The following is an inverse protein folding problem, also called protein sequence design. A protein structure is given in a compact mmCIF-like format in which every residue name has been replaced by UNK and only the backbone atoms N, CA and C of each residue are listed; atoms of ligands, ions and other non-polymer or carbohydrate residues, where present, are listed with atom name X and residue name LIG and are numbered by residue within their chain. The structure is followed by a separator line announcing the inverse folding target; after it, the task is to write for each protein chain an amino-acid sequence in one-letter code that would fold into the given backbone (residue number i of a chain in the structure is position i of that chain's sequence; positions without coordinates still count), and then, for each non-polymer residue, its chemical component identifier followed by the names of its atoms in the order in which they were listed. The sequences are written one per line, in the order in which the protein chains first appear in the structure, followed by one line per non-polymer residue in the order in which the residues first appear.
data_IF_213344700713
#
_entry.id   IF_213344700713
#
_cell.length_a   1.000
_cell.length_b   1.000
_cell.length_c   1.000
_cell.angle_alpha   90.00
_cell.angle_beta   90.00
_cell.angle_gamma   90.00
#
_symmetry.space_group_name_H-M   'P 1'
#
loop_
_entity.id
_entity.type
_entity.pdbx_description
1 polymer ?
#
# COMPACT_ATOMS: atom_id res chain seq x y z
N UNK A 1 -1.86 -10.96 -24.30
CA UNK A 1 -2.60 -9.69 -23.14
C UNK A 1 -1.53 -8.75 -23.11
N UNK A 2 -1.10 -7.31 -23.19
CA UNK A 2 -0.80 -6.39 -22.81
C UNK A 2 -0.33 -5.48 -21.72
N UNK A 3 0.16 -4.95 -20.72
CA UNK A 3 0.13 -3.99 -19.58
C UNK A 3 0.64 -2.57 -20.04
N UNK A 4 0.93 -1.96 -20.67
CA UNK A 4 1.53 -1.16 -21.08
C UNK A 4 2.26 -1.17 -22.28
N UNK A 5 3.92 -1.19 -22.32
CA UNK A 5 5.10 -1.53 -23.20
C UNK A 5 5.38 -3.55 -22.81
N UNK A 6 4.23 -4.35 -21.89
CA UNK A 6 4.60 -5.50 -21.94
C UNK A 6 4.33 -6.28 -22.15
N UNK A 7 4.49 -7.36 -22.51
CA UNK A 7 3.40 -8.53 -22.07
C UNK A 7 3.40 -9.20 -21.26
N UNK A 8 1.95 -9.64 -20.67
CA UNK A 8 1.66 -9.56 -19.03
C UNK A 8 2.63 -11.06 -18.01
N UNK A 9 3.10 -11.80 -19.18
CA UNK A 9 4.47 -12.44 -18.52
C UNK A 9 5.74 -11.56 -18.47
N UNK A 10 6.52 -10.70 -18.87
CA UNK A 10 7.25 -9.70 -18.89
C UNK A 10 6.68 -9.02 -17.69
N UNK A 11 5.23 -8.19 -17.72
CA UNK A 11 5.59 -7.76 -16.76
C UNK A 11 5.18 -8.25 -15.13
N UNK A 12 4.66 -9.08 -14.91
CA UNK A 12 5.01 -10.06 -13.86
C UNK A 12 6.57 -10.59 -13.65
N UNK A 13 7.29 -10.24 -14.34
CA UNK A 13 8.72 -11.28 -14.09
C UNK A 13 9.36 -9.31 -13.41
N UNK A 14 9.07 -8.07 -14.09
CA UNK A 14 9.23 -6.77 -13.91
C UNK A 14 8.85 -6.59 -12.53
N UNK A 15 7.75 -7.42 -12.35
CA UNK A 15 7.37 -7.14 -10.86
C UNK A 15 7.97 -7.85 -9.82
N UNK A 16 8.17 -8.80 -10.23
CA UNK A 16 9.32 -10.05 -9.62
C UNK A 16 10.77 -9.15 -8.83
N UNK A 17 11.15 -8.51 -10.02
CA UNK A 17 12.28 -7.97 -9.84
C UNK A 17 12.47 -6.90 -9.29
N UNK A 18 11.20 -5.89 -8.91
CA UNK A 18 11.16 -4.88 -8.55
C UNK A 18 10.56 -4.75 -7.03
N UNK A 19 9.31 -5.87 -6.66
CA UNK A 19 8.81 -6.06 -5.90
C UNK A 19 9.28 -6.97 -4.80
N UNK A 20 10.01 -7.97 -5.28
CA UNK A 20 10.45 -8.97 -4.43
C UNK A 20 10.02 -10.52 -4.95
N UNK A 21 8.47 -10.09 -5.15
CA UNK A 21 7.65 -11.48 -5.69
C UNK A 21 6.43 -11.29 -6.20
N UNK A 22 5.92 -12.04 -7.27
CA UNK A 22 4.37 -11.58 -8.01
C UNK A 22 3.43 -11.46 -7.45
N UNK A 23 2.97 -9.85 -6.69
CA UNK A 23 2.01 -9.86 -6.00
C UNK A 23 0.74 -9.88 -6.60
N UNK A 24 -0.19 -10.00 -6.34
CA UNK A 24 -1.60 -9.62 -6.73
C UNK A 24 -1.93 -8.76 -6.81
N UNK A 25 -1.98 -7.92 -6.16
CA UNK A 25 -1.86 -6.29 -6.20
C UNK A 25 -1.22 -5.30 -7.10
N UNK A 26 0.47 -5.98 -7.93
CA UNK A 26 0.45 -5.79 -8.73
C UNK A 26 0.44 -5.99 -9.91
N UNK A 27 0.07 -7.19 -10.31
CA UNK A 27 -0.75 -7.91 -11.21
C UNK A 27 -2.01 -7.04 -11.52
N UNK A 28 -3.02 -6.86 -10.55
CA UNK A 28 -4.44 -5.76 -10.56
C UNK A 28 -3.35 -4.42 -10.81
N UNK A 29 -3.20 -3.66 -10.50
CA UNK A 29 -2.64 -2.84 -10.55
C UNK A 29 -1.96 -2.40 -11.47
N UNK A 30 -1.21 -3.31 -12.66
CA UNK A 30 -1.12 -3.34 -13.90
C UNK A 30 -2.16 -2.82 -14.95
N UNK A 31 -2.75 -3.74 -14.74
CA UNK A 31 -4.70 -3.28 -15.76
C UNK A 31 -5.12 -2.18 -14.76
N UNK A 32 -5.09 -1.63 -13.99
CA UNK A 32 -5.54 -0.46 -13.50
C UNK A 32 -4.49 0.62 -14.04
N UNK A 33 -3.12 0.57 -14.12
CA UNK A 33 -2.93 2.04 -15.04
C UNK A 33 -2.89 2.05 -16.06
N UNK A 34 -2.96 0.60 -16.61
CA UNK A 34 -2.72 0.61 -18.28
C UNK A 34 -4.26 1.42 -18.59
N UNK A 35 -5.39 0.97 -17.77
CA UNK A 35 -6.70 1.64 -18.06
C UNK A 35 -6.63 2.79 -17.71
N UNK A 36 -6.32 3.38 -16.60
CA UNK A 36 -5.93 4.97 -16.44
C UNK A 36 -5.16 5.84 -17.86
N UNK A 37 -4.04 4.96 -18.19
CA UNK A 37 -3.40 5.72 -19.14
C UNK A 37 -4.18 5.96 -20.42
N UNK A 38 -5.08 4.81 -20.63
CA UNK A 38 -6.17 4.54 -22.24
C UNK A 38 -6.89 5.56 -21.99
N UNK A 39 -7.43 6.25 -21.10
CA UNK A 39 -8.35 7.11 -21.12
C UNK A 39 -8.07 8.53 -20.48
N UNK A 40 -6.56 8.69 -20.81
CA UNK A 40 -5.90 10.09 -20.46
C UNK A 40 -5.82 10.32 -21.64
N UNK A 41 -5.77 11.77 -22.02
CA UNK A 41 -5.69 12.82 -23.31
C UNK A 41 -4.18 12.67 -23.65
N UNK A 42 -3.98 11.82 -25.29
CA UNK A 42 -2.60 12.10 -25.96
C UNK A 42 -1.53 13.39 -25.73
N UNK A 43 -0.54 12.72 -25.51
CA UNK A 43 0.65 13.94 -25.17
C UNK A 43 0.98 14.76 -23.53
N UNK A 44 -0.71 14.17 -22.60
CA UNK A 44 -0.24 15.08 -21.28
C UNK A 44 0.39 14.96 -20.51
N UNK A 45 0.97 16.29 -19.97
CA UNK A 45 1.51 15.93 -18.58
C UNK A 45 0.71 15.39 -17.26
N UNK A 46 0.71 13.86 -17.25
CA UNK A 46 0.19 13.67 -15.72
C UNK A 46 1.06 13.45 -14.70
N UNK A 47 0.44 13.66 -13.23
CA UNK A 47 0.63 12.91 -12.16
C UNK A 47 -0.39 11.94 -11.45
N UNK A 48 0.73 11.15 -10.49
CA UNK A 48 -0.42 10.08 -10.24
C UNK A 48 -1.14 10.58 -8.30
N UNK A 49 -2.15 9.96 -8.00
CA UNK A 49 -2.52 9.80 -6.46
C UNK A 49 -2.90 8.33 -6.43
N UNK A 50 -1.91 7.83 -5.08
CA UNK A 50 -2.42 6.21 -4.91
C UNK A 50 -3.36 6.29 -3.47
N UNK A 51 -4.60 5.90 -3.15
CA UNK A 51 -5.64 5.58 -2.09
C UNK A 51 -4.92 5.20 -1.06
N UNK A 52 -4.03 4.02 -1.78
CA UNK A 52 -3.37 3.07 -0.49
C UNK A 52 -2.03 2.76 -0.42
N UNK A 53 -0.93 2.40 0.72
CA UNK A 53 0.63 2.32 0.37
C UNK A 53 0.86 1.12 -0.08
N UNK A 54 -0.52 -0.19 -0.42
CA UNK A 54 0.05 -1.51 -0.71
C UNK A 54 -0.10 -1.84 -2.50
N UNK A 55 0.89 -2.11 -2.49
CA UNK A 55 1.59 -2.41 -4.09
C UNK A 55 1.56 -1.69 -5.52
N UNK A 56 -0.18 -0.84 -4.77
CA UNK A 56 -0.41 -0.07 -6.67
C UNK A 56 0.62 1.32 -6.87
N UNK A 57 1.42 1.83 -5.67
CA UNK A 57 2.16 2.72 -5.61
C UNK A 57 3.13 1.92 -6.73
N UNK A 58 3.53 0.75 -6.69
CA UNK A 58 4.78 0.27 -7.26
C UNK A 58 4.26 -0.36 -8.62
N UNK A 59 3.16 -0.57 -9.10
CA UNK A 59 2.56 -0.38 -10.43
C UNK A 59 2.58 0.80 -11.43
N UNK A 60 2.11 1.97 -10.31
CA UNK A 60 2.39 3.45 -11.21
C UNK A 60 4.10 3.89 -11.63
N UNK A 61 4.81 3.23 -10.82
CA UNK A 61 6.39 3.80 -11.00
C UNK A 61 6.85 2.74 -11.93
N UNK A 62 6.39 1.30 -11.91
CA UNK A 62 6.75 0.68 -13.31
C UNK A 62 6.11 0.92 -14.32
N UNK A 63 4.75 1.43 -14.62
CA UNK A 63 4.73 1.94 -15.94
C UNK A 63 4.31 2.78 -16.15
N UNK A 64 4.78 3.86 -15.30
CA UNK A 64 4.54 5.43 -15.56
C UNK A 64 6.27 5.99 -15.33
N UNK A 65 6.37 7.28 -15.83
CA UNK A 65 6.93 8.10 -15.15
C UNK A 65 6.98 9.12 -13.71
N UNK A 66 5.73 8.32 -13.57
CA UNK A 66 5.35 9.03 -12.05
C UNK A 66 6.13 7.94 -10.69
N UNK A 67 7.25 9.34 -10.09
CA UNK A 67 7.48 8.26 -8.68
C UNK A 67 7.91 9.11 -7.51
N UNK A 68 7.83 8.32 -6.55
CA UNK A 68 7.73 8.83 -5.71
C UNK A 68 8.90 9.86 -4.74
N UNK A 69 10.22 9.27 -6.11
CA UNK A 69 11.29 10.19 -5.70
C UNK A 69 11.21 11.43 -6.60
N UNK A 70 10.71 11.56 -8.24
CA UNK A 70 10.55 12.95 -8.36
C UNK A 70 9.65 13.72 -8.16
N UNK A 71 8.47 13.06 -6.95
CA UNK A 71 7.44 13.77 -6.24
C UNK A 71 6.12 13.69 -7.41
N UNK A 72 5.93 12.82 -8.45
CA UNK A 72 4.42 12.89 -9.19
C UNK A 72 4.19 12.09 -8.79
N UNK A 73 4.13 11.20 -8.14
CA UNK A 73 3.56 10.15 -7.51
C UNK A 73 3.48 10.34 -6.04
N UNK A 74 2.04 10.65 -5.76
CA UNK A 74 1.71 10.89 -4.08
C UNK A 74 0.88 10.02 -3.66
N UNK A 75 1.41 9.60 -2.19
CA UNK A 75 0.35 8.17 -1.96
C UNK A 75 -0.02 8.69 -0.53
N UNK A 76 -1.81 8.80 -0.67
CA UNK A 76 -2.61 9.43 0.45
C UNK A 76 -3.29 7.94 0.75
N UNK A 77 -2.84 7.46 1.94
CA UNK A 77 -3.38 6.48 2.77
C UNK A 77 -4.40 5.98 2.84
N UNK A 78 -5.51 6.23 2.36
CA UNK A 78 -7.21 6.16 2.31
C UNK A 78 -7.40 4.63 2.87
N UNK A 79 -6.80 3.53 2.49
CA UNK A 79 -7.02 2.24 2.41
C UNK A 79 -7.96 1.80 1.51
N UNK A 80 -7.97 2.70 0.71
CA UNK A 80 -8.63 2.20 -0.89
C UNK A 80 -8.01 1.49 -1.65
N UNK A 81 -8.02 0.27 -2.52
CA UNK A 81 -7.24 0.05 -3.75
C UNK A 81 -7.88 0.66 -5.06
N UNK A 82 -7.43 2.16 -5.24
CA UNK A 82 -7.32 2.99 -6.31
C UNK A 82 -6.24 3.69 -6.53
N UNK A 83 -6.27 3.93 -7.69
CA UNK A 83 -4.95 5.45 -8.38
C UNK A 83 -5.79 6.01 -9.04
N UNK A 84 -4.94 7.22 -9.50
CA UNK A 84 -5.65 8.52 -10.57
C UNK A 84 -4.85 8.46 -11.09
N UNK A 85 -4.82 9.12 -12.42
CA UNK A 85 -3.75 10.07 -13.09
C UNK A 85 -4.60 10.98 -13.71
N UNK A 86 -3.64 12.49 -13.16
CA UNK A 86 -4.55 13.95 -13.93
C UNK A 86 -3.97 14.31 -14.10
N UNK A 87 -3.56 15.39 -15.66
CA UNK A 87 -3.38 16.52 -15.84
C UNK A 87 -2.75 17.34 -14.86
N UNK A 88 -1.63 17.88 -14.77
CA UNK A 88 -0.37 18.34 -13.91
C UNK A 88 -0.92 20.12 -13.47
N UNK A 89 -1.71 20.52 -14.59
CA UNK A 89 -2.10 21.85 -15.07
C UNK A 89 -4.13 21.95 -14.64
N UNK A 90 -4.30 21.63 -15.21
CA UNK A 90 -6.25 21.36 -14.78
C UNK A 90 -6.71 20.33 -13.62
N UNK A 91 -5.58 19.48 -13.16
CA UNK A 91 -6.44 18.36 -12.30
C UNK A 91 -7.54 17.50 -12.78
N UNK A 92 -7.87 17.61 -13.93
CA UNK A 92 -8.79 17.03 -14.86
C UNK A 92 -7.71 15.70 -14.62
N UNK A 93 -8.70 14.24 -14.27
CA UNK A 93 -8.17 12.88 -14.24
C UNK A 93 -8.89 11.89 -14.17
N UNK A 94 -8.71 10.77 -14.78
CA UNK A 94 -8.84 9.34 -14.45
C UNK A 94 -9.05 8.99 -13.03
N UNK A 95 -9.94 8.37 -12.01
CA UNK A 95 -9.59 7.72 -10.89
C UNK A 95 -10.13 5.69 -11.56
N UNK A 96 -9.55 4.88 -11.36
CA UNK A 96 -9.89 3.65 -11.39
C UNK A 96 -9.63 2.95 -9.94
N UNK A 97 -10.70 2.37 -9.99
CA UNK A 97 -10.77 1.23 -8.01
C UNK A 97 -10.95 0.03 -8.92
N UNK A 98 -10.87 -1.12 -7.59
CA UNK A 98 -11.52 -2.58 -7.72
C UNK A 98 -12.84 -2.12 -7.44
N UNK A 99 -13.71 -2.70 -8.07
CA UNK A 99 -15.20 -2.85 -7.74
C UNK A 99 -16.00 -3.57 -7.21
N UNK A 100 -16.27 -3.54 -5.83
CA UNK A 100 -16.60 -4.36 -5.23
C UNK A 100 -17.86 -5.57 -5.63
N UNK A 101 -18.30 -5.45 -6.64
CA UNK A 101 -19.75 -5.70 -6.90
C UNK A 101 -19.23 -7.03 -8.08
N UNK A 102 -18.19 -6.14 -9.09
CA UNK A 102 -17.51 -6.90 -10.32
C UNK A 102 -16.81 -7.81 -9.94
N UNK A 103 -15.75 -7.82 -8.98
CA UNK A 103 -14.92 -8.85 -8.19
C UNK A 103 -15.92 -9.75 -7.91
N UNK A 104 -16.96 -9.97 -7.48
CA UNK A 104 -18.01 -11.17 -7.16
C UNK A 104 -18.56 -12.31 -7.53
N UNK A 105 -17.92 -12.16 -9.20
CA UNK A 105 -18.03 -13.02 -10.63
C UNK A 105 -16.47 -14.07 -9.96
N UNK A 106 -15.47 -13.41 -9.82
CA UNK A 106 -14.18 -13.91 -9.43
C UNK A 106 -14.23 -14.35 -8.00
N UNK A 107 -14.16 -15.75 -7.25
CA UNK A 107 -14.08 -15.32 -6.31
C UNK A 107 -12.43 -15.92 -5.58
N UNK A 108 -11.38 -16.06 -6.35
CA UNK A 108 -10.24 -15.68 -5.48
C UNK A 108 -9.80 -14.38 -5.44
N UNK A 109 -10.47 -13.56 -6.38
CA UNK A 109 -9.86 -11.71 -6.21
C UNK A 109 -11.53 -11.34 -5.33
N UNK A 110 -12.68 -11.71 -5.18
CA UNK A 110 -13.39 -11.44 -4.07
C UNK A 110 -13.08 -12.15 -2.75
N UNK A 111 -12.12 -13.36 -2.64
CA UNK A 111 -11.47 -13.90 -1.68
C UNK A 111 -10.18 -13.27 -0.70
N UNK A 112 -9.40 -12.55 -1.87
CA UNK A 112 -8.08 -11.68 -1.47
C UNK A 112 -8.58 -10.57 -1.36
N UNK A 113 -9.51 -9.94 -1.89
CA UNK A 113 -9.77 -8.60 -1.47
C UNK A 113 -10.53 -8.26 -0.05
N UNK A 114 -11.37 -8.60 0.24
CA UNK A 114 -11.79 -9.30 1.53
C UNK A 114 -11.14 -9.85 2.48
N UNK A 115 -10.30 -10.68 2.46
CA UNK A 115 -9.40 -11.22 2.99
C UNK A 115 -10.22 -12.47 3.51
N UNK A 116 -11.15 -12.96 2.68
CA UNK A 116 -11.99 -14.03 3.37
C UNK A 116 -11.46 -15.48 3.80
N UNK A 117 -10.35 -15.37 3.23
CA UNK A 117 -9.78 -16.89 4.09
C UNK A 117 -8.02 -16.30 4.06
N UNK A 118 -7.62 -16.62 5.50
CA UNK A 118 -5.74 -16.64 5.57
C UNK A 118 -4.98 -16.79 4.64
N UNK A 119 -4.14 -15.39 4.20
CA UNK A 119 -3.14 -15.68 3.34
C UNK A 119 -2.48 -16.84 2.66
N UNK A 120 -2.54 -17.99 3.42
CA UNK A 120 -1.58 -19.31 3.22
C UNK A 120 -2.52 -20.25 2.92
N UNK A 121 -3.79 -19.76 3.08
CA UNK A 121 -5.02 -20.73 2.27
C UNK A 121 -5.29 -20.28 0.68
N UNK A 122 -4.99 -19.01 0.59
CA UNK A 122 -5.54 -18.44 -0.49
C UNK A 122 -4.02 -19.15 -2.09
N UNK A 123 -5.02 -19.52 -2.98
CA UNK A 123 -4.39 -20.02 -4.02
C UNK A 123 -4.32 -19.07 -4.91
N UNK A 124 -2.72 -18.78 -4.81
CA UNK A 124 -1.76 -17.17 -5.70
C UNK A 124 -1.91 -18.02 -6.84
N UNK A 125 -2.09 -19.35 -7.54
CA UNK A 125 -2.09 -19.02 -9.35
C UNK A 125 -3.20 -18.94 -9.67
N UNK A 126 -4.13 -19.28 -8.76
CA UNK A 126 -5.45 -19.58 -9.58
C UNK A 126 -5.55 -18.08 -9.02
N UNK A 127 -5.88 -17.12 -8.36
CA UNK A 127 -5.80 -15.89 -8.13
C UNK A 127 -5.33 -15.00 -8.73
N UNK A 128 -4.02 -15.09 -9.79
CA UNK A 128 -3.40 -14.49 -10.74
C UNK A 128 -3.81 -14.44 -12.32
N UNK A 129 -4.65 -15.76 -12.26
CA UNK A 129 -5.35 -15.97 -13.27
C UNK A 129 -6.66 -15.96 -13.16
N UNK A 130 -7.72 -15.96 -12.17
CA UNK A 130 -8.50 -14.84 -12.19
C UNK A 130 -8.52 -13.08 -12.82
N UNK A 131 -6.75 -12.55 -12.09
CA UNK A 131 -7.11 -11.10 -12.37
C UNK A 131 -6.52 -11.15 -13.98
N UNK A 132 -6.21 -12.11 -14.37
CA UNK A 132 -5.36 -12.26 -15.89
C UNK A 132 -6.76 -11.99 -16.84
N UNK A 133 -7.52 -13.25 -16.41
CA UNK A 133 -8.66 -13.14 -17.52
C UNK A 133 -9.97 -12.00 -17.56
N UNK A 134 -9.95 -11.91 -15.80
CA UNK A 134 -11.05 -10.73 -16.10
C UNK A 134 -11.06 -9.34 -16.66
N UNK A 135 -9.70 -9.08 -16.11
CA UNK A 135 -8.58 -7.94 -16.86
C UNK A 135 -9.51 -6.36 -16.07
N UNK A 136 -9.93 -5.99 -17.48
CA UNK A 136 -10.19 -4.45 -17.07
C UNK A 136 -11.86 -4.60 -16.53
N UNK A 137 -12.16 -5.69 -16.44
CA UNK A 137 -13.80 -6.03 -16.17
C UNK A 137 -13.81 -5.77 -14.62
N UNK A 138 -12.88 -6.07 -13.86
CA UNK A 138 -12.67 -5.77 -12.72
C UNK A 138 -12.66 -4.86 -11.48
N UNK A 139 -12.67 -3.59 -12.75
CA UNK A 139 -12.24 -2.29 -12.32
C UNK A 139 -13.35 -1.23 -12.92
N UNK A 140 -13.63 -0.27 -11.81
CA UNK A 140 -14.47 1.18 -11.72
C UNK A 140 -13.99 1.89 -12.46
N UNK A 141 -13.69 3.25 -12.95
CA UNK A 141 -13.48 4.23 -13.58
C UNK A 141 -14.23 5.32 -13.21
N UNK A 142 -13.60 6.80 -13.24
CA UNK A 142 -14.51 7.96 -12.64
C UNK A 142 -13.85 8.94 -13.62
N UNK A 143 -14.54 9.67 -14.11
CA UNK A 143 -13.49 10.99 -14.44
C UNK A 143 -13.88 12.04 -13.00
N UNK A 144 -12.21 12.41 -12.53
CA UNK A 144 -12.09 13.06 -11.24
C UNK A 144 -11.32 14.72 -11.32
N UNK A 145 -11.97 15.64 -10.85
CA UNK A 145 -10.93 16.87 -10.62
C UNK A 145 -9.82 16.65 -9.28
N UNK A 146 -9.00 16.58 -9.18
CA UNK A 146 -8.42 16.34 -7.89
C UNK A 146 -7.66 18.13 -7.34
N UNK A 147 -7.74 18.07 -5.95
CA UNK A 147 -7.64 18.77 -4.96
C UNK A 147 -6.69 19.88 -5.37
N UNK A 148 -7.35 21.21 -5.54
CA UNK A 148 -6.22 22.11 -5.65
C UNK A 148 -4.65 22.29 -4.85
N UNK A 149 -4.79 21.50 -3.74
CA UNK A 149 -3.63 21.70 -2.81
C UNK A 149 -3.14 20.31 -3.17
N UNK A 150 -2.74 19.48 -3.98
CA UNK A 150 -2.24 18.35 -5.25
C UNK A 150 -1.65 18.65 -6.49
N UNK A 151 -2.01 20.03 -6.45
CA UNK A 151 -1.47 20.71 -7.82
C UNK A 151 -0.74 21.57 -7.73
N UNK A 152 0.81 21.35 -8.79
CA UNK A 152 1.71 22.69 -8.50
C UNK A 152 3.02 21.67 -7.85
N UNK A 153 4.08 22.42 -8.22
CA UNK A 153 5.32 21.72 -6.58
C UNK A 153 5.43 22.71 -5.97
N UNK A 154 5.70 22.17 -4.59
CA UNK A 154 6.08 22.64 -3.37
C UNK A 154 7.70 23.46 -3.68
N UNK A 155 7.48 24.31 -3.36
CA UNK A 155 9.08 25.44 -4.31
C UNK A 155 9.76 24.69 -2.77
N UNK A 156 11.05 24.42 -3.00
CA UNK A 156 11.90 24.01 -2.14
C UNK A 156 12.26 25.38 -1.81
N UNK A 157 12.09 26.01 -0.26
CA UNK A 157 12.48 27.41 0.40
C UNK A 157 13.61 26.79 0.56
N UNK A 158 14.31 28.19 1.12
CA UNK A 158 15.56 28.41 1.62
C UNK A 158 15.65 27.11 2.79
N UNK A 159 17.42 26.36 2.65
CA UNK A 159 17.85 25.34 3.72
C UNK A 159 18.40 26.09 4.74
N UNK A 160 18.25 25.98 6.01
CA UNK A 160 19.38 26.61 7.26
C UNK A 160 19.22 24.98 8.14
N UNK A 161 19.91 25.73 9.39
CA UNK A 161 20.58 24.52 10.04
C UNK A 161 19.25 24.84 11.28
N UNK A 162 19.14 23.32 11.85
CA UNK A 162 18.16 23.20 12.76
C UNK A 162 19.01 24.14 14.31
N UNK A 163 18.48 24.72 15.46
CA UNK A 163 18.81 24.89 16.21
C UNK A 163 18.96 23.76 17.59
N UNK A 164 18.56 22.91 17.20
CA UNK A 164 18.42 21.30 17.94
C UNK A 164 19.35 20.80 17.94
N UNK A 165 19.69 20.39 16.51
CA UNK A 165 20.61 19.04 16.13
C UNK A 165 21.58 19.44 15.35
N UNK A 166 21.27 20.47 14.33
CA UNK A 166 22.49 21.28 13.68
C UNK A 166 22.22 20.93 12.42
N UNK A 167 21.41 20.03 11.93
CA UNK A 167 21.06 19.26 10.84
C UNK A 167 21.14 20.33 9.65
N UNK A 168 20.61 20.47 8.22
CA UNK A 168 20.02 21.30 7.53
C UNK A 168 18.67 20.67 6.67
N UNK A 169 18.03 21.83 7.03
CA UNK A 169 16.25 21.47 6.54
C UNK A 169 15.47 22.91 6.39
N UNK A 170 14.64 22.55 5.28
CA UNK A 170 13.90 23.83 4.80
C UNK A 170 13.11 24.08 6.33
N UNK A 171 13.04 26.04 6.02
CA UNK A 171 13.47 27.23 7.06
C UNK A 171 12.08 27.20 7.04
N UNK A 172 11.29 26.97 6.01
CA UNK A 172 9.81 26.86 6.42
C UNK A 172 8.55 26.62 6.95
N UNK A 173 9.53 25.05 7.32
CA UNK A 173 9.01 24.09 8.37
C UNK A 173 9.20 24.58 9.97
N UNK A 174 9.38 25.70 9.80
CA UNK A 174 10.21 26.40 11.22
C UNK A 174 11.04 26.47 12.31
N UNK A 175 11.35 26.88 13.30
CA UNK A 175 12.29 27.18 13.92
C UNK A 175 12.88 26.38 14.24
N UNK A 176 13.00 24.85 13.97
CA UNK A 176 13.88 23.73 14.57
C UNK A 176 12.97 22.26 13.19
N UNK A 177 13.87 21.31 13.33
CA UNK A 177 13.20 20.44 12.15
C UNK A 177 12.13 19.75 12.75
N UNK A 178 11.68 19.14 11.69
CA UNK A 178 10.59 18.29 11.70
C UNK A 178 10.53 17.26 12.79
N UNK A 179 12.02 16.54 12.86
CA UNK A 179 12.74 15.70 13.79
C UNK A 179 12.57 15.61 14.82
N UNK A 180 13.04 17.13 15.16
CA UNK A 180 13.23 17.68 16.60
C UNK A 180 12.05 18.25 17.02
N UNK A 181 11.20 18.21 16.03
CA UNK A 181 9.57 18.57 16.36
C UNK A 181 8.71 17.52 16.91
N UNK A 182 9.39 16.21 17.51
CA UNK A 182 8.78 15.00 17.79
C UNK A 182 7.84 14.26 16.01
N UNK A 183 8.15 14.82 15.25
CA UNK A 183 8.00 13.88 14.05
C UNK A 183 9.39 12.69 13.40
N UNK A 184 10.19 12.44 14.62
CA UNK A 184 11.40 11.79 14.30
C UNK A 184 10.75 10.19 14.63
N UNK A 185 10.81 8.96 14.11
CA UNK A 185 10.41 7.45 13.94
C UNK A 185 11.34 7.23 15.05
N UNK A 186 12.76 7.93 15.52
CA UNK A 186 13.25 6.88 16.32
C UNK A 186 13.29 7.64 17.35
N UNK A 187 13.59 6.51 18.71
CA UNK A 187 13.50 6.68 20.35
C UNK A 187 15.06 7.41 19.98
N UNK A 188 15.65 8.40 21.04
CA UNK A 188 16.70 9.07 21.55
C UNK A 188 16.64 8.42 22.78
N UNK A 189 17.98 7.40 23.17
CA UNK A 189 18.17 6.91 23.93
C UNK A 189 18.73 7.97 25.26
N UNK A 190 17.90 7.90 26.35
CA UNK A 190 17.86 8.21 27.29
C UNK A 190 16.83 9.45 27.46
N UNK A 191 16.22 9.28 26.67
CA UNK A 191 15.32 10.63 26.70
C UNK A 191 13.83 9.73 27.45
N UNK A 192 13.55 10.87 28.55
CA UNK A 192 11.97 10.04 29.20
C UNK A 192 11.34 10.64 28.12
N UNK A 193 10.51 9.42 27.40
CA UNK A 193 9.53 9.67 26.68
C UNK A 193 8.25 9.79 27.78
N UNK A 194 7.69 11.38 27.70
CA UNK A 194 6.38 11.31 28.18
C UNK A 194 5.08 10.78 27.95
N UNK A 195 4.80 9.38 28.01
CA UNK A 195 4.01 8.82 27.45
C UNK A 195 2.87 9.67 27.98
N UNK A 196 1.98 10.59 27.70
CA UNK A 196 0.25 10.42 27.66
C UNK A 196 -0.24 9.50 28.00
N UNK A 197 -0.78 8.90 28.94
CA UNK A 197 -1.23 7.61 29.32
C UNK A 197 -2.55 7.64 28.40
N UNK A 198 -2.64 6.14 28.42
CA UNK A 198 -4.01 6.07 27.56
C UNK A 198 -4.87 5.85 27.93
N UNK A 199 -6.01 6.80 28.15
CA UNK A 199 -7.58 7.03 28.80
C UNK A 199 -8.43 5.84 28.45
N UNK A 200 -7.49 4.76 27.45
CA UNK A 200 -8.30 3.44 27.45
C UNK A 200 -8.68 2.80 28.95
N UNK A 201 -9.02 1.13 28.40
CA UNK A 201 -9.28 0.43 29.49
C UNK A 201 -7.73 -0.09 29.66
N UNK A 202 -7.83 -0.76 30.80
CA UNK A 202 -6.13 -1.42 30.77
C UNK A 202 -6.16 -2.98 30.43
N UNK A 203 -4.84 -2.76 29.30
CA UNK A 203 -5.47 -4.37 28.88
C UNK A 203 -4.37 -5.20 29.24
N UNK A 204 -4.56 -6.19 29.77
CA UNK A 204 -3.92 -6.64 30.40
C UNK A 204 -3.60 -8.07 29.78
N UNK A 205 -1.97 -7.86 29.28
CA UNK A 205 -1.34 -8.43 28.37
C UNK A 205 -1.24 -10.11 29.29
N UNK A 206 -1.46 -10.71 28.44
CA UNK A 206 -1.28 -12.15 29.03
C UNK A 206 -0.28 -13.65 28.17
N UNK A 207 0.40 -14.35 28.70
CA UNK A 207 1.13 -14.68 28.07
C UNK A 207 0.72 -15.88 26.90
N UNK A 208 1.10 -16.20 25.89
CA UNK A 208 0.40 -17.03 24.87
C UNK A 208 0.19 -18.03 25.05
N UNK A 209 0.45 -19.19 25.83
CA UNK A 209 0.60 -20.51 26.66
C UNK A 209 -1.00 -20.08 27.36
N UNK A 210 -1.48 -19.12 28.06
CA UNK A 210 -2.20 -18.70 29.27
C UNK A 210 -3.22 -18.10 28.50
N UNK A 211 -3.43 -17.79 27.09
CA UNK A 211 -4.18 -17.30 26.45
C UNK A 211 -4.96 -18.46 25.66
N UNK A 212 -4.86 -19.62 25.81
CA UNK A 212 -6.20 -21.22 24.82
C UNK A 212 -7.54 -20.26 25.17
N UNK A 213 -8.27 -20.01 23.84
CA UNK A 213 -10.05 -19.91 24.57
C UNK A 213 -10.52 -18.69 24.49
N UNK A 214 -9.38 -17.45 24.94
CA UNK A 214 -9.53 -16.04 24.73
C UNK A 214 -9.31 -15.31 22.97
N UNK A 215 -10.28 -14.08 23.09
CA UNK A 215 -10.00 -13.85 22.00
C UNK A 215 -9.20 -12.13 22.05
N UNK A 216 -8.28 -12.66 21.32
CA UNK A 216 -7.34 -11.56 20.56
C UNK A 216 -7.97 -9.92 20.62
N UNK A 217 -7.34 -8.99 20.76
CA UNK A 217 -8.53 -7.70 20.54
C UNK A 217 -8.19 -7.37 18.66
N UNK A 218 -6.79 -7.98 17.95
CA UNK A 218 -6.23 -7.97 16.76
C UNK A 218 -5.91 -8.58 16.50
N UNK A 219 -5.69 -8.89 15.04
CA UNK A 219 -4.85 -10.16 14.69
C UNK A 219 -3.26 -9.66 14.97
N UNK A 220 -2.97 -10.61 15.39
CA UNK A 220 -1.05 -10.67 15.21
C UNK A 220 -0.66 -11.32 14.46
N UNK A 221 0.56 -10.88 13.44
CA UNK A 221 1.34 -11.29 12.50
C UNK A 221 2.52 -11.68 12.79
N UNK A 222 3.10 -12.70 12.32
CA UNK A 222 4.35 -13.91 13.12
C UNK A 222 4.92 -13.51 12.22
N UNK A 223 6.79 -13.00 12.07
CA UNK A 223 7.16 -12.59 10.84
C UNK A 223 8.38 -13.39 11.36
N UNK A 224 8.68 -14.73 10.40
CA UNK A 224 9.92 -15.26 10.08
C UNK A 224 10.81 -14.73 9.73
N UNK A 225 11.93 -14.02 9.96
CA UNK A 225 12.83 -13.21 9.04
C UNK A 225 13.14 -14.80 7.74
N UNK A 226 12.97 -14.47 6.55
CA UNK A 226 13.07 -15.21 5.54
C UNK A 226 12.65 -16.21 5.33
N UNK A 227 11.64 -16.52 6.17
CA UNK A 227 10.59 -17.77 5.93
C UNK A 227 8.96 -17.82 5.59
N UNK A 228 8.67 -16.47 6.44
CA UNK A 228 7.48 -16.20 6.23
C UNK A 228 6.49 -15.15 7.15
N UNK A 229 5.73 -14.62 6.82
CA UNK A 229 4.65 -13.45 7.13
C UNK A 229 3.54 -13.67 7.22
N UNK A 230 2.76 -13.78 8.10
CA UNK A 230 1.48 -14.28 8.20
C UNK A 230 0.84 -13.88 9.70
N UNK A 231 -0.52 -14.53 9.69
CA UNK A 231 -1.24 -14.19 10.48
C UNK A 231 -0.83 -15.59 11.55
N UNK A 232 -1.02 -15.29 13.00
CA UNK A 232 -0.18 -16.24 13.80
C UNK A 232 -1.69 -16.74 14.70
N UNK A 233 -2.82 -15.98 14.19
CA UNK A 233 -4.14 -16.81 15.19
C UNK A 233 -5.06 -15.95 14.09
N UNK A 234 -6.02 -17.00 13.85
CA UNK A 234 -7.43 -16.45 12.78
C UNK A 234 -8.42 -16.39 13.38
N UNK A 235 -9.22 -15.52 13.29
CA UNK A 235 -10.60 -14.64 13.84
C UNK A 235 -10.45 -14.74 15.22
N UNK A 236 -9.29 -14.28 15.52
CA UNK A 236 -9.22 -13.90 17.04
C UNK A 236 -9.06 -14.64 17.88
N UNK A 237 -9.08 -16.12 17.96
CA UNK A 237 -9.43 -17.41 19.00
C UNK A 237 -8.16 -17.91 18.88
N UNK A 238 -7.80 -18.37 20.05
CA UNK A 238 -6.80 -18.87 20.80
C UNK A 238 -7.22 -19.84 20.47
N UNK A 239 -6.61 -21.30 19.85
CA UNK A 239 -6.93 -22.67 19.97
C UNK A 239 -5.63 -23.39 20.53
N UNK A 240 -5.84 -24.32 20.91
CA UNK A 240 -4.86 -25.80 21.13
C UNK A 240 -3.70 -25.72 20.05
N UNK A 241 -3.00 -26.04 19.62
CA UNK A 241 -1.96 -26.00 18.33
C UNK A 241 -2.12 -25.07 17.22
N UNK A 242 -2.55 -23.69 17.57
CA UNK A 242 -2.77 -22.48 16.66
C UNK A 242 -1.07 -22.50 16.01
N UNK A 243 0.20 -22.88 16.47
CA UNK A 243 1.07 -22.78 15.89
C UNK A 243 1.44 -23.39 14.95
N UNK A 244 0.97 -23.11 13.44
CA UNK A 244 0.92 -23.69 12.09
C UNK A 244 2.52 -24.28 11.69
N UNK A 245 2.80 -25.66 11.71
CA UNK A 245 4.01 -26.20 11.37
C UNK A 245 4.02 -25.20 9.88
N UNK A 246 5.88 -25.35 9.67
CA UNK A 246 6.74 -24.83 8.52
C UNK A 246 5.73 -25.76 7.29
N UNK A 247 5.48 -24.24 5.95
CA UNK A 247 5.08 -24.92 4.95
C UNK A 247 6.19 -23.58 3.73
N UNK A 248 5.92 -24.14 2.73
CA UNK A 248 7.07 -23.44 2.01
C UNK A 248 6.19 -21.63 1.06
N UNK A 249 7.15 -20.91 1.10
CA UNK A 249 6.85 -19.38 0.45
C UNK A 249 5.90 -19.39 -0.35
N UNK A 250 4.35 -19.27 0.39
CA UNK A 250 3.64 -18.53 -0.57
C UNK A 250 3.30 -17.10 0.02
N UNK A 251 3.00 -16.26 -0.77
CA UNK A 251 3.16 -15.10 -1.71
C UNK A 251 2.77 -13.84 -0.37
#
# INVERSE_FOLDING_TARGET
MSIGQYSYEEYLSVVRSFHGYTAPGLAAGGFMVDLALSRMPDGVLFEAVCETRNCLPDAVQLLTPCTVGNGRLKIINLGRFALSLYDKHSGEGVRVYVDAQKVRAWPEVEAWLFKLKPKREQDCQLLLEQIRQAGPELYGIETVLVQPQLLGKRRRGAIGCCNLCGEPYPIDDGAICRACAGKTPYLVPGAEHFERPFDGPALDAAPLRDTVGKTALHDMTMIVPGKSKGAAFVNRVMKKGSLLEETPENC
#
